data_IF_896372711571
#
_entry.id   IF_896372711571
#
_cell.length_a   1.000
_cell.length_b   1.000
_cell.length_c   1.000
_cell.angle_alpha   90.00
_cell.angle_beta   90.00
_cell.angle_gamma   90.00
#
_symmetry.space_group_name_H-M   'P 1'
#
loop_
_entity.id
_entity.type
_entity.pdbx_description
1 polymer ?
#
# COMPACT_ATOMS: atom_id res chain seq x y z
N UNK A 1 42.09 34.39 -0.23
CA UNK A 1 41.52 34.85 -1.49
C UNK A 1 43.28 35.39 -2.29
N UNK A 2 43.27 35.31 -3.93
CA UNK A 2 43.92 35.70 -4.65
C UNK A 2 42.84 37.00 -5.15
N UNK A 3 43.48 38.03 -4.94
CA UNK A 3 42.17 38.78 -5.70
C UNK A 3 42.13 38.93 -7.09
N UNK A 4 43.89 38.59 -7.57
CA UNK A 4 44.21 38.84 -9.20
C UNK A 4 44.16 37.56 -9.68
N UNK A 5 43.26 36.27 -9.30
CA UNK A 5 43.31 34.93 -10.00
C UNK A 5 41.82 35.23 -10.42
N UNK A 6 41.09 36.23 -9.86
CA UNK A 6 39.69 36.46 -10.32
C UNK A 6 38.45 36.12 -9.11
N UNK A 7 37.18 36.25 -9.64
CA UNK A 7 36.47 35.64 -8.66
C UNK A 7 35.63 34.23 -8.95
N UNK A 8 35.56 33.51 -7.75
CA UNK A 8 35.18 32.06 -8.27
C UNK A 8 34.96 31.80 -6.65
N UNK A 9 34.03 30.83 -6.50
CA UNK A 9 33.99 29.87 -5.03
C UNK A 9 35.01 29.49 -4.55
N UNK A 10 35.15 29.39 -3.28
CA UNK A 10 36.72 29.16 -2.69
C UNK A 10 35.69 28.21 -1.06
N UNK A 11 34.89 28.36 -0.55
CA UNK A 11 34.83 27.65 0.53
C UNK A 11 33.60 26.56 -0.62
N UNK A 12 33.63 25.35 -0.31
CA UNK A 12 33.04 24.39 -0.97
C UNK A 12 32.27 23.54 0.29
N UNK A 13 31.02 23.01 0.82
CA UNK A 13 30.60 22.39 1.49
C UNK A 13 30.80 23.23 3.15
N UNK A 14 30.73 22.72 3.82
CA UNK A 14 30.41 22.90 5.55
C UNK A 14 31.86 22.68 5.93
N UNK A 15 32.64 23.55 6.64
CA UNK A 15 33.53 23.37 7.06
C UNK A 15 33.64 23.42 8.63
N UNK A 16 34.09 23.00 9.74
CA UNK A 16 34.40 22.81 10.82
C UNK A 16 35.82 22.69 11.46
N UNK A 17 35.99 24.16 12.46
CA UNK A 17 36.83 23.99 12.83
C UNK A 17 37.03 25.07 14.58
N UNK A 18 37.87 24.45 15.15
CA UNK A 18 38.21 24.82 16.53
C UNK A 18 38.25 26.23 16.78
N UNK A 19 37.45 27.44 17.16
CA UNK A 19 37.61 28.40 17.58
C UNK A 19 39.32 28.78 18.24
N UNK A 20 39.82 29.96 17.79
CA UNK A 20 41.13 30.03 18.87
C UNK A 20 40.29 30.99 19.89
N UNK A 21 40.52 30.23 21.24
CA UNK A 21 39.89 30.34 22.70
C UNK A 21 39.95 31.47 22.92
N UNK A 22 39.29 32.64 22.96
CA UNK A 22 40.03 34.08 23.54
C UNK A 22 39.82 34.16 25.18
N UNK A 23 40.70 34.53 25.71
CA UNK A 23 41.41 34.58 26.92
C UNK A 23 40.28 34.96 27.92
N UNK A 24 39.00 35.01 27.34
CA UNK A 24 37.91 35.86 28.53
C UNK A 24 36.52 34.70 28.48
N UNK A 25 36.97 33.75 27.47
CA UNK A 25 35.71 32.90 28.25
C UNK A 25 35.60 31.93 28.87
N UNK A 26 34.13 31.57 30.01
CA UNK A 26 34.17 30.91 30.55
C UNK A 26 35.13 29.67 31.05
N UNK A 27 35.29 29.43 32.23
CA UNK A 27 35.68 28.57 31.62
C UNK A 27 35.38 26.83 31.33
N UNK A 28 35.70 25.95 30.71
CA UNK A 28 34.84 25.12 30.36
C UNK A 28 34.31 25.18 28.79
N UNK A 29 34.18 26.36 28.16
CA UNK A 29 33.33 26.63 26.61
C UNK A 29 34.32 26.12 25.59
N UNK A 30 33.88 25.28 24.82
CA UNK A 30 34.78 25.01 23.73
C UNK A 30 34.14 25.90 22.40
N UNK A 31 34.84 26.48 21.54
CA UNK A 31 34.01 27.32 20.65
C UNK A 31 34.08 26.44 19.38
N UNK A 32 33.09 26.30 18.66
CA UNK A 32 33.41 25.46 17.22
C UNK A 32 32.82 26.68 16.13
N UNK A 33 33.60 26.83 15.75
CA UNK A 33 33.32 27.98 14.14
C UNK A 33 32.91 26.98 13.08
N UNK A 34 31.49 27.54 12.39
CA UNK A 34 31.43 26.42 11.09
C UNK A 34 31.16 27.18 10.06
N UNK A 35 31.95 27.72 8.79
CA UNK A 35 32.01 27.83 7.86
C UNK A 35 31.41 27.27 6.28
N UNK A 36 30.15 28.13 5.89
CA UNK A 36 29.27 27.59 4.89
C UNK A 36 29.52 28.22 3.67
N UNK A 37 29.88 27.39 2.56
CA UNK A 37 29.34 27.63 1.45
C UNK A 37 29.00 28.93 0.87
N UNK A 38 29.12 29.96 -0.09
CA UNK A 38 28.14 31.09 0.07
C UNK A 38 27.30 30.81 -0.91
N UNK A 39 26.32 31.56 -0.84
CA UNK A 39 24.79 31.51 -1.09
C UNK A 39 24.85 32.26 -2.86
N UNK A 40 23.75 32.20 -3.67
CA UNK A 40 23.68 32.98 -5.17
C UNK A 40 25.01 32.70 -5.60
N UNK A 41 25.99 31.77 -5.69
CA UNK A 41 27.49 31.07 -6.62
C UNK A 41 26.38 31.05 -8.66
N UNK A 42 27.12 30.79 -9.10
CA UNK A 42 27.25 30.42 -10.56
C UNK A 42 27.75 28.92 -10.87
N UNK A 43 28.32 28.05 -9.78
CA UNK A 43 29.06 27.35 -10.19
C UNK A 43 28.04 25.78 -9.42
N UNK A 44 26.70 26.17 -9.06
CA UNK A 44 26.00 24.79 -8.91
C UNK A 44 24.63 24.30 -10.01
N UNK A 45 24.20 25.36 -10.37
CA UNK A 45 22.68 25.14 -11.11
C UNK A 45 21.61 25.05 -11.13
N UNK A 46 21.01 24.29 -11.17
CA UNK A 46 19.71 23.77 -10.91
C UNK A 46 19.34 23.33 -8.82
N UNK A 47 20.52 22.95 -9.01
CA UNK A 47 20.65 21.96 -7.43
C UNK A 47 20.85 23.16 -6.23
N UNK A 48 21.11 24.55 -6.88
CA UNK A 48 22.17 25.19 -5.87
C UNK A 48 21.24 26.02 -4.44
N UNK A 49 19.86 26.12 -5.06
CA UNK A 49 18.55 26.95 -3.96
C UNK A 49 18.86 25.47 -2.78
N UNK A 50 18.46 24.30 -3.57
CA UNK A 50 18.49 22.97 -2.09
C UNK A 50 19.67 22.75 -1.14
N UNK A 51 20.77 22.77 -1.97
CA UNK A 51 21.45 22.56 -1.30
C UNK A 51 22.33 24.21 -0.25
N UNK A 52 21.94 24.93 -0.83
CA UNK A 52 21.82 26.36 -0.20
C UNK A 52 20.90 26.26 1.09
N UNK A 53 20.00 26.23 1.08
CA UNK A 53 18.75 25.95 1.99
C UNK A 53 19.04 24.56 2.95
N UNK A 54 19.65 23.78 2.93
CA UNK A 54 19.98 22.44 3.45
C UNK A 54 20.99 23.29 4.32
N UNK A 55 22.47 23.48 3.91
CA UNK A 55 23.34 24.25 4.69
C UNK A 55 23.01 25.24 5.64
N UNK A 56 21.93 26.59 5.09
CA UNK A 56 21.86 27.36 6.02
C UNK A 56 20.69 26.46 7.19
N UNK A 57 19.73 25.55 7.07
CA UNK A 57 18.68 25.23 7.67
C UNK A 57 19.58 24.01 8.78
N UNK A 58 20.68 23.80 8.34
CA UNK A 58 21.49 22.73 9.39
C UNK A 58 22.60 23.88 10.46
N UNK A 59 23.20 24.74 9.93
CA UNK A 59 24.10 25.95 10.24
C UNK A 59 23.12 26.02 11.64
N UNK A 60 21.35 26.81 11.31
CA UNK A 60 20.99 27.46 11.67
C UNK A 60 20.52 26.36 12.83
N UNK A 61 20.06 24.54 13.10
CA UNK A 61 19.86 23.61 14.28
C UNK A 61 21.02 23.59 14.77
N UNK A 62 22.44 23.82 13.87
CA UNK A 62 23.22 23.19 15.01
C UNK A 62 24.18 24.48 15.59
N UNK A 63 23.68 25.51 15.67
CA UNK A 63 24.76 26.68 16.13
C UNK A 63 23.68 27.38 16.83
N UNK A 64 24.26 27.92 18.19
CA UNK A 64 23.75 28.82 18.87
C UNK A 64 23.50 30.58 18.72
N UNK A 65 24.81 30.69 17.73
CA UNK A 65 24.96 31.80 17.37
C UNK A 65 24.79 31.53 15.50
N UNK A 66 23.85 32.31 14.73
CA UNK A 66 24.32 32.15 13.17
C UNK A 66 24.54 33.40 12.90
N UNK A 67 25.29 33.47 11.94
CA UNK A 67 26.11 35.09 11.57
C UNK A 67 25.51 35.03 10.01
N UNK A 68 24.87 36.06 9.96
CA UNK A 68 24.30 36.43 8.39
C UNK A 68 25.01 37.35 8.26
N UNK A 69 26.33 37.18 7.03
CA UNK A 69 26.75 37.87 6.22
C UNK A 69 26.02 38.64 5.43
N UNK A 70 26.44 39.49 4.85
CA UNK A 70 25.28 40.27 3.96
C UNK A 70 25.69 41.90 3.73
N UNK A 71 25.80 42.32 2.18
CA UNK A 71 26.24 43.77 2.00
C UNK A 71 25.56 44.70 2.50
N UNK A 72 25.49 45.96 2.95
CA UNK A 72 25.10 46.82 3.18
C UNK A 72 23.82 47.08 2.22
N UNK A 73 24.80 47.21 0.70
CA UNK A 73 23.77 47.95 -0.14
C UNK A 73 22.52 46.87 -0.88
N UNK A 74 22.81 45.45 0.10
CA UNK A 74 21.69 44.58 -0.43
C UNK A 74 20.47 44.60 0.42
N UNK A 75 20.17 45.30 1.70
CA UNK A 75 19.72 45.52 2.57
C UNK A 75 18.39 46.22 1.97
N UNK A 76 17.19 44.71 2.04
CA UNK A 76 16.00 45.67 1.01
C UNK A 76 15.58 45.05 -0.13
N UNK A 77 16.91 44.68 -0.68
CA UNK A 77 16.50 43.73 -2.05
C UNK A 77 16.00 42.26 -1.55
N UNK A 78 15.30 41.81 -2.46
CA UNK A 78 14.71 40.80 -2.66
C UNK A 78 15.43 39.21 -2.64
N UNK A 79 16.23 39.67 -3.58
CA UNK A 79 17.06 38.21 -4.00
C UNK A 79 18.53 38.61 -3.26
N UNK A 80 19.38 39.78 -3.60
CA UNK A 80 20.47 40.03 -2.81
C UNK A 80 20.63 39.98 -1.44
N UNK A 81 19.51 40.26 -0.55
CA UNK A 81 19.25 40.20 1.09
C UNK A 81 18.88 38.90 1.00
N UNK A 82 18.79 38.08 0.19
CA UNK A 82 18.68 36.57 0.69
C UNK A 82 17.28 36.00 1.18
N UNK A 83 16.66 36.86 1.02
CA UNK A 83 15.19 37.40 1.07
C UNK A 83 14.31 35.23 0.78
N UNK A 84 14.22 34.82 0.06
CA UNK A 84 13.80 33.47 -0.45
C UNK A 84 14.55 32.55 0.21
N UNK A 85 15.77 32.97 0.55
CA UNK A 85 16.55 31.48 1.69
C UNK A 85 16.10 31.59 3.19
N UNK A 86 16.28 32.61 3.37
CA UNK A 86 15.70 32.97 4.84
C UNK A 86 14.16 32.79 5.24
N UNK A 87 12.93 32.54 3.99
CA UNK A 87 12.13 32.10 4.18
C UNK A 87 12.11 30.72 4.20
N UNK A 88 12.86 30.20 3.44
CA UNK A 88 12.88 28.41 3.23
C UNK A 88 13.46 28.05 4.65
N UNK A 89 14.33 28.39 5.45
CA UNK A 89 14.84 28.24 6.46
C UNK A 89 14.28 28.40 7.80
N UNK A 90 13.71 29.86 8.03
CA UNK A 90 12.91 30.04 8.94
C UNK A 90 11.48 28.84 9.24
N UNK A 91 11.08 28.44 7.52
CA UNK A 91 10.27 27.72 7.66
C UNK A 91 10.51 26.29 8.35
N UNK A 92 11.27 25.72 7.44
CA UNK A 92 11.85 24.46 7.74
C UNK A 92 12.11 24.60 9.66
N UNK A 93 12.88 25.49 9.52
CA UNK A 93 13.21 25.62 11.34
C UNK A 93 11.62 25.50 12.19
N UNK A 94 10.86 26.30 12.04
CA UNK A 94 9.77 26.42 12.79
C UNK A 94 8.72 24.82 12.64
N UNK A 95 8.81 24.22 12.08
CA UNK A 95 8.44 22.48 11.58
C UNK A 95 8.79 21.86 12.05
N UNK A 96 10.43 21.72 11.77
CA UNK A 96 11.77 20.81 12.25
C UNK A 96 11.54 20.65 13.76
N UNK A 97 11.95 22.07 14.05
CA UNK A 97 12.26 22.66 15.72
C UNK A 97 11.65 23.40 16.44
N UNK A 98 11.13 22.96 17.80
CA UNK A 98 10.79 23.33 18.59
C UNK A 98 11.19 25.20 18.77
N UNK A 99 10.13 25.69 19.65
CA UNK A 99 11.12 27.43 20.22
C UNK A 99 12.41 26.95 20.74
N UNK A 100 13.24 27.32 20.02
CA UNK A 100 14.67 27.49 20.74
C UNK A 100 15.36 28.54 20.00
N UNK A 101 15.32 29.28 21.17
CA UNK A 101 15.82 30.83 21.20
C UNK A 101 16.86 31.03 20.30
N UNK A 102 17.66 30.90 19.50
CA UNK A 102 19.15 31.17 18.49
C UNK A 102 18.95 32.34 18.40
N UNK A 103 20.05 32.90 18.16
CA UNK A 103 20.59 34.16 18.12
C UNK A 103 21.05 34.36 16.07
N UNK A 104 19.95 34.91 15.66
CA UNK A 104 20.65 35.66 14.72
C UNK A 104 21.44 36.53 14.54
N UNK A 105 22.55 37.17 14.09
CA UNK A 105 23.41 37.94 14.13
C UNK A 105 23.48 38.40 12.48
N UNK A 106 22.92 39.09 11.90
CA UNK A 106 23.27 40.36 11.06
C UNK A 106 24.74 40.77 10.85
N UNK A 107 25.83 40.66 10.07
CA UNK A 107 26.73 41.27 9.90
C UNK A 107 26.98 42.03 8.64
N UNK A 108 26.52 43.52 8.39
CA UNK A 108 26.39 44.39 8.05
C UNK A 108 28.02 44.59 6.76
N UNK A 109 28.20 44.34 6.01
CA UNK A 109 29.60 44.62 5.21
C UNK A 109 29.22 46.02 4.69
N UNK A 110 30.83 46.90 4.69
CA UNK A 110 30.74 47.87 4.27
C UNK A 110 29.97 49.36 4.43
N UNK A 111 30.01 49.29 5.56
CA UNK A 111 29.30 50.80 6.36
C UNK A 111 29.28 52.04 5.32
N UNK A 112 27.88 52.09 5.27
CA UNK A 112 27.88 53.47 3.83
C UNK A 112 26.89 54.66 5.09
N UNK A 113 26.83 55.81 4.31
CA UNK A 113 25.86 56.84 4.73
C UNK A 113 25.19 56.80 5.66
N UNK A 114 24.08 55.35 5.66
CA UNK A 114 22.70 55.06 6.00
C UNK A 114 22.93 54.88 7.75
N UNK A 115 22.54 55.67 8.55
CA UNK A 115 22.85 54.94 9.90
C UNK A 115 22.09 53.35 10.44
N UNK A 116 22.86 52.86 10.98
CA UNK A 116 22.55 51.72 11.41
C UNK A 116 20.98 50.92 11.66
N UNK A 117 20.82 52.10 12.95
CA UNK A 117 18.99 51.92 13.19
C UNK A 117 18.28 51.83 12.18
N UNK A 118 18.10 52.71 10.86
CA UNK A 118 17.32 52.72 10.32
C UNK A 118 17.57 51.17 9.25
N UNK A 119 18.62 50.52 9.17
CA UNK A 119 18.96 49.15 8.30
C UNK A 119 18.52 48.29 9.15
N UNK A 120 18.91 48.07 9.99
CA UNK A 120 18.31 47.04 11.14
C UNK A 120 16.60 47.65 11.39
N UNK A 121 15.66 48.46 11.33
CA UNK A 121 14.33 48.85 11.16
C UNK A 121 13.95 48.16 10.00
N UNK A 122 14.90 48.30 8.84
CA UNK A 122 14.20 47.81 7.59
C UNK A 122 14.38 45.95 7.94
N UNK A 123 15.51 45.31 8.01
CA UNK A 123 16.00 43.94 8.03
C UNK A 123 14.97 43.38 9.39
N UNK A 124 14.67 43.93 10.44
CA UNK A 124 13.75 43.38 11.28
C UNK A 124 12.20 43.65 10.72
N UNK A 125 11.40 43.93 9.95
CA UNK A 125 10.56 44.22 9.21
C UNK A 125 10.34 43.20 8.16
N UNK A 126 11.46 43.47 7.28
CA UNK A 126 11.60 42.04 6.38
C UNK A 126 11.58 40.71 7.09
N UNK A 127 12.33 40.37 8.08
CA UNK A 127 11.92 39.45 8.85
C UNK A 127 10.69 39.07 9.08
N UNK A 128 10.04 39.71 10.09
CA UNK A 128 8.95 39.96 10.74
C UNK A 128 7.74 39.22 9.45
N UNK A 129 7.52 40.01 8.10
CA UNK A 129 6.82 40.07 7.12
C UNK A 129 7.60 38.35 6.44
N UNK A 130 8.49 38.05 6.61
CA UNK A 130 9.00 37.02 6.30
C UNK A 130 8.24 35.32 7.19
N UNK A 131 8.02 36.17 8.41
CA UNK A 131 8.00 34.88 9.32
C UNK A 131 6.02 35.16 9.31
N UNK A 132 5.59 35.52 8.89
CA UNK A 132 4.35 35.81 8.87
C UNK A 132 3.62 35.17 7.72
N UNK A 133 4.33 35.27 6.66
CA UNK A 133 4.17 34.57 5.49
C UNK A 133 5.13 32.99 5.45
N UNK A 134 5.19 32.62 6.63
CA UNK A 134 5.54 31.31 7.27
C UNK A 134 4.15 29.93 7.17
N UNK A 135 4.32 28.89 7.04
CA UNK A 135 3.21 27.87 7.12
C UNK A 135 3.16 27.31 8.52
N UNK A 136 3.42 27.53 10.06
CA UNK A 136 3.65 27.44 11.04
C UNK A 136 2.57 25.95 11.55
N UNK A 137 3.20 25.30 12.29
CA UNK A 137 2.09 24.34 12.79
C UNK A 137 1.34 24.45 13.43
N UNK A 138 -0.05 23.89 13.48
CA UNK A 138 -1.37 24.34 14.04
C UNK A 138 -1.18 24.80 16.19
N UNK A 139 -0.39 23.66 16.60
CA UNK A 139 -0.26 24.39 17.98
C UNK A 139 0.99 25.58 18.31
N UNK A 140 1.23 26.35 17.05
CA UNK A 140 2.12 27.04 17.27
C UNK A 140 1.82 28.67 16.27
N UNK A 141 0.39 28.46 16.00
CA UNK A 141 0.22 29.25 14.84
C UNK A 141 -0.02 30.77 15.22
N UNK A 142 -0.09 31.30 16.26
CA UNK A 142 0.44 32.51 17.37
C UNK A 142 1.99 32.75 17.54
N UNK A 143 2.84 32.22 17.43
CA UNK A 143 3.90 31.66 17.50
C UNK A 143 4.62 33.52 17.08
N UNK A 144 5.45 34.01 17.92
CA UNK A 144 6.41 35.25 17.28
C UNK A 144 7.52 34.77 16.89
N UNK A 145 8.10 35.86 15.79
CA UNK A 145 9.38 35.94 15.40
C UNK A 145 10.22 35.72 16.89
N UNK A 146 9.94 36.46 17.65
CA UNK A 146 10.94 36.36 19.23
C UNK A 146 10.94 35.74 19.58
N UNK A 147 9.87 34.91 19.76
CA UNK A 147 10.00 33.38 20.78
C UNK A 147 11.37 32.29 20.25
N UNK A 148 11.22 32.40 18.77
CA UNK A 148 12.02 31.67 18.04
C UNK A 148 13.55 31.96 18.40
N UNK A 149 13.56 33.34 17.83
CA UNK A 149 15.39 34.41 17.60
C UNK A 149 15.21 35.31 18.16
N UNK A 150 16.45 35.65 18.70
CA UNK A 150 17.28 36.73 19.20
C UNK A 150 17.51 37.49 17.58
N UNK A 151 17.54 38.27 17.12
CA UNK A 151 17.84 38.93 16.12
C UNK A 151 18.60 40.25 16.37
N UNK A 152 19.56 40.19 16.64
CA UNK A 152 20.85 40.86 16.95
C UNK A 152 21.64 41.85 14.93
N UNK A 153 22.10 42.96 15.24
CA UNK A 153 22.60 43.16 13.95
C UNK A 153 23.60 44.45 14.51
N UNK A 154 25.10 44.13 13.36
CA UNK A 154 25.65 45.00 13.62
C UNK A 154 26.62 45.57 12.33
N UNK A 155 27.52 46.35 12.28
CA UNK A 155 28.42 46.29 10.96
C UNK A 155 29.54 46.61 10.76
N UNK A 156 30.22 46.36 9.56
CA UNK A 156 31.63 46.62 9.59
C UNK A 156 32.27 47.66 8.59
N UNK A 157 33.03 47.96 8.75
CA UNK A 157 33.79 49.02 8.48
C UNK A 157 34.07 48.69 6.78
N UNK A 158 34.28 49.23 6.00
CA UNK A 158 35.18 48.55 4.33
C UNK A 158 36.38 48.00 4.72
N UNK A 159 36.97 46.64 4.40
CA UNK A 159 38.08 46.29 4.56
C UNK A 159 39.42 46.87 3.34
N UNK A 160 38.92 47.41 2.30
CA UNK A 160 39.28 47.97 1.04
C UNK A 160 40.11 49.30 1.56
N UNK A 161 38.68 50.11 1.98
CA UNK A 161 38.62 51.51 1.98
C UNK A 161 39.12 51.90 3.64
N UNK A 162 39.15 51.10 4.30
CA UNK A 162 39.32 51.31 5.88
C UNK A 162 39.76 50.38 6.64
N UNK A 163 41.10 50.11 6.49
CA UNK A 163 41.22 48.61 6.99
C UNK A 163 41.31 48.67 9.05
N UNK A 164 41.50 49.91 8.98
CA UNK A 164 42.03 50.43 10.49
C UNK A 164 40.48 50.41 11.32
N UNK A 165 39.24 50.96 10.93
CA UNK A 165 38.30 50.67 12.17
C UNK A 165 37.10 49.49 11.39
N UNK A 166 37.87 48.69 10.37
CA UNK A 166 37.28 47.44 9.99
C UNK A 166 38.05 46.03 11.26
N UNK A 167 39.32 46.68 11.60
CA UNK A 167 40.13 45.62 12.66
C UNK A 167 39.69 46.32 13.97
N UNK A 168 38.84 47.34 13.93
CA UNK A 168 38.38 47.71 15.23
C UNK A 168 36.91 47.51 15.43
N UNK A 169 35.99 47.33 14.61
CA UNK A 169 34.93 46.61 14.46
C UNK A 169 35.13 45.13 14.98
N UNK A 170 35.66 44.44 14.15
CA UNK A 170 36.19 42.81 14.13
C UNK A 170 36.37 42.80 15.97
N UNK A 171 36.92 43.07 16.29
CA UNK A 171 37.18 43.47 17.48
C UNK A 171 36.60 43.74 18.78
N UNK A 172 35.75 44.70 18.40
CA UNK A 172 34.58 44.72 19.00
C UNK A 172 33.18 43.77 19.18
N UNK A 173 33.39 43.36 17.67
CA UNK A 173 32.51 42.09 17.29
C UNK A 173 33.03 40.96 18.33
N UNK A 174 34.27 40.76 18.31
CA UNK A 174 34.77 39.74 19.03
C UNK A 174 34.26 39.97 20.78
N UNK A 175 34.26 40.72 20.94
CA UNK A 175 34.02 40.96 22.55
C UNK A 175 32.17 40.22 22.53
N UNK A 176 31.33 41.04 21.71
CA UNK A 176 30.38 40.61 21.43
C UNK A 176 30.10 39.55 21.82
N UNK A 177 30.55 38.65 20.47
CA UNK A 177 30.19 37.06 20.28
C UNK A 177 30.18 36.55 21.68
N UNK A 178 32.13 36.74 22.35
CA UNK A 178 32.22 36.06 24.01
C UNK A 178 31.04 36.16 24.89
N UNK A 179 30.50 37.63 25.16
CA UNK A 179 29.39 37.54 25.61
C UNK A 179 27.97 37.13 25.42
N UNK A 180 27.75 36.50 24.18
CA UNK A 180 26.72 35.82 23.61
C UNK A 180 27.26 34.21 23.74
N UNK A 181 28.16 33.72 23.38
CA UNK A 181 28.53 32.40 24.08
C UNK A 181 28.59 32.18 25.58
N UNK A 182 28.84 33.26 26.16
CA UNK A 182 28.38 33.06 27.65
C UNK A 182 27.09 33.20 27.93
N UNK A 183 26.04 33.72 27.27
CA UNK A 183 24.99 33.39 27.70
C UNK A 183 24.27 31.98 27.14
N UNK A 184 25.04 31.87 26.20
CA UNK A 184 24.76 30.12 25.50
C UNK A 184 24.52 29.52 26.59
N UNK A 185 25.96 29.14 27.34
CA UNK A 185 26.68 28.42 27.65
C UNK A 185 25.79 27.99 29.03
N UNK A 186 24.71 29.41 29.10
CA UNK A 186 24.18 29.10 30.74
C UNK A 186 22.89 28.70 30.54
N UNK A 187 22.40 28.05 29.34
CA UNK A 187 21.21 27.51 29.51
C UNK A 187 21.00 25.90 29.39
N UNK A 188 20.53 25.96 30.55
CA UNK A 188 20.52 24.28 31.10
C UNK A 188 19.16 23.42 29.99
N UNK A 189 18.60 23.90 28.99
CA UNK A 189 17.77 23.72 28.17
C UNK A 189 18.41 23.24 26.92
N UNK A 190 19.52 23.48 26.38
CA UNK A 190 19.97 23.43 25.27
C UNK A 190 21.60 22.34 25.01
N UNK A 191 21.97 21.85 26.06
CA UNK A 191 23.37 21.59 25.99
C UNK A 191 23.04 20.19 25.35
N UNK A 192 24.37 19.90 24.43
CA UNK A 192 23.92 18.71 23.89
C UNK A 192 25.91 18.40 24.54
N UNK A 193 26.19 16.98 25.16
CA UNK A 193 27.18 16.48 25.25
C UNK A 193 28.47 16.42 24.38
N UNK A 194 29.43 16.98 24.89
CA UNK A 194 30.54 17.20 23.93
C UNK A 194 30.75 15.79 22.90
N UNK A 195 30.65 14.72 23.85
CA UNK A 195 30.93 13.29 23.20
C UNK A 195 29.69 12.90 22.57
N UNK A 196 28.38 13.48 22.54
CA UNK A 196 26.99 13.26 21.44
C UNK A 196 27.37 14.15 20.67
N UNK A 197 27.99 15.34 20.66
CA UNK A 197 27.80 16.12 19.25
C UNK A 197 28.01 15.48 18.11
N UNK A 198 28.99 14.77 17.74
CA UNK A 198 28.84 14.17 16.37
C UNK A 198 27.85 13.52 16.09
N UNK A 199 27.19 12.95 17.40
CA UNK A 199 26.27 11.89 16.42
C UNK A 199 24.88 12.65 16.40
N UNK A 200 24.41 13.85 17.38
CA UNK A 200 23.76 14.59 17.28
C UNK A 200 23.33 15.26 15.69
N UNK A 201 25.13 15.77 15.94
CA UNK A 201 25.08 16.49 14.32
C UNK A 201 24.53 16.03 13.32
N UNK A 202 25.47 15.02 13.16
CA UNK A 202 24.89 13.52 12.29
C UNK A 202 23.57 13.06 11.93
N UNK A 203 22.67 13.24 13.17
CA UNK A 203 21.14 12.91 13.26
C UNK A 203 20.69 14.54 12.82
N UNK A 204 20.77 15.49 13.17
CA UNK A 204 20.57 16.63 12.55
C UNK A 204 20.66 16.64 10.62
N UNK A 205 21.58 16.28 10.43
CA UNK A 205 22.24 16.23 8.96
C UNK A 205 21.21 15.11 8.35
N UNK A 206 21.00 13.82 8.66
CA UNK A 206 20.18 13.39 8.15
C UNK A 206 18.92 13.66 8.22
N UNK A 207 18.17 14.34 9.30
CA UNK A 207 16.64 14.79 9.32
C UNK A 207 16.85 15.96 8.47
N UNK A 208 18.03 17.29 7.86
CA UNK A 208 18.05 18.10 6.84
C UNK A 208 18.18 17.67 5.36
N UNK A 209 19.29 16.96 5.40
CA UNK A 209 19.11 16.37 4.00
C UNK A 209 18.61 15.45 3.61
N UNK A 210 17.04 14.58 4.40
CA UNK A 210 16.52 14.50 4.35
C UNK A 210 15.07 14.47 4.24
N UNK A 211 15.29 16.02 4.22
CA UNK A 211 13.97 17.19 4.79
C UNK A 211 14.02 17.53 3.14
N UNK A 212 12.92 16.76 2.11
CA UNK A 212 12.95 17.49 0.91
C UNK A 212 12.01 18.14 0.74
N UNK A 213 11.03 18.98 1.70
CA UNK A 213 10.64 20.40 1.72
C UNK A 213 11.24 21.22 1.56
N UNK A 214 12.75 21.70 1.67
CA UNK A 214 13.67 22.63 1.21
C UNK A 214 13.26 22.93 -0.94
N UNK A 215 12.54 21.52 -1.54
CA UNK A 215 12.00 22.29 -2.69
C UNK A 215 10.65 22.75 -2.61
N UNK A 216 10.57 23.78 -2.60
CA UNK A 216 9.22 24.49 -3.04
C UNK A 216 9.10 24.11 -4.86
N UNK A 217 7.84 23.64 -5.34
CA UNK A 217 6.45 23.12 -4.48
C UNK A 217 6.26 21.78 -4.89
N UNK A 218 6.48 20.52 -4.58
CA UNK A 218 5.68 19.33 -4.63
C UNK A 218 6.54 17.80 -4.26
N UNK A 219 6.86 18.09 -2.71
CA UNK A 219 7.67 17.26 -1.90
C UNK A 219 6.48 16.85 -0.88
N UNK A 220 5.67 17.33 -0.32
CA UNK A 220 4.84 16.70 0.73
C UNK A 220 4.13 14.97 0.30
N UNK A 221 3.78 15.47 -1.09
CA UNK A 221 3.15 13.99 -2.07
C UNK A 221 3.95 13.24 -2.30
N UNK A 222 5.00 13.37 -3.02
CA UNK A 222 6.06 12.31 -2.72
C UNK A 222 6.92 11.94 -1.68
N UNK A 223 7.17 12.71 -0.52
CA UNK A 223 7.44 11.34 0.46
C UNK A 223 6.47 10.66 1.27
N UNK A 224 5.24 11.33 1.47
CA UNK A 224 4.26 10.48 1.49
C UNK A 224 4.26 9.38 0.72
N UNK A 225 4.50 9.24 -0.54
CA UNK A 225 4.42 8.62 -1.39
C UNK A 225 5.52 7.12 -1.26
N UNK A 226 6.50 7.53 -1.19
CA UNK A 226 7.37 6.85 -0.60
C UNK A 226 7.63 5.91 0.27
N UNK A 227 7.10 6.97 1.75
CA UNK A 227 6.89 6.21 3.11
C UNK A 227 5.78 4.97 3.11
N UNK A 228 4.64 5.85 3.02
CA UNK A 228 3.53 5.51 2.90
C UNK A 228 3.54 3.42 1.95
N UNK A 229 4.45 4.07 0.76
CA UNK A 229 4.72 2.51 -0.04
C UNK A 229 5.60 1.24 0.58
N UNK A 230 6.61 2.06 1.56
CA UNK A 230 7.40 1.63 2.25
C UNK A 230 6.88 0.83 3.08
N UNK A 231 5.90 1.90 4.11
CA UNK A 231 4.53 0.77 5.08
C UNK A 231 4.37 -0.43 4.42
N UNK A 232 4.06 -0.32 3.62
CA UNK A 232 2.80 -0.76 3.23
C UNK A 232 3.82 -2.73 2.63
N UNK A 233 4.97 -2.35 2.00
CA UNK A 233 5.43 -3.24 1.63
C UNK A 233 6.28 -3.68 2.85
N UNK A 234 6.72 -3.37 3.94
CA UNK A 234 6.80 -3.91 4.94
C UNK A 234 6.08 -4.57 5.55
N UNK A 235 5.14 -4.37 5.79
CA UNK A 235 3.60 -4.95 6.34
C UNK A 235 3.15 -6.06 5.64
N UNK A 236 3.13 -6.18 3.95
CA UNK A 236 3.11 -7.09 3.14
C UNK A 236 4.16 -8.33 3.62
N UNK A 237 5.49 -7.98 3.59
CA UNK A 237 6.43 -8.68 4.03
C UNK A 237 6.59 -9.34 4.93
N UNK A 238 5.76 -8.57 6.49
CA UNK A 238 5.39 -9.43 7.77
C UNK A 238 4.48 -9.99 7.54
N UNK A 239 3.45 -9.70 6.79
CA UNK A 239 2.12 -10.74 6.97
C UNK A 239 2.54 -11.87 6.12
N UNK A 240 3.46 -11.87 4.87
CA UNK A 240 4.19 -13.15 4.70
C UNK A 240 5.18 -14.17 5.25
N UNK A 241 5.50 -13.43 6.24
CA UNK A 241 7.10 -13.97 6.73
C UNK A 241 5.97 -14.44 8.56
N UNK A 242 4.77 -14.29 8.36
CA UNK A 242 4.01 -14.42 10.03
C UNK A 242 3.95 -16.16 9.43
N UNK A 243 4.09 -16.89 10.69
CA UNK A 243 4.03 -18.29 10.95
C UNK A 243 2.44 -19.48 10.37
N UNK A 244 1.88 -18.72 10.99
CA UNK A 244 0.56 -18.41 11.58
C UNK A 244 -0.46 -18.38 9.43
N UNK A 245 -0.28 -17.20 9.26
CA UNK A 245 -0.90 -17.32 8.14
C UNK A 245 0.04 -18.08 7.09
N UNK A 246 1.49 -18.31 6.73
CA UNK A 246 1.88 -19.49 6.16
C UNK A 246 1.26 -20.46 6.56
N UNK A 247 1.33 -21.16 7.27
CA UNK A 247 0.51 -22.21 7.50
C UNK A 247 -0.91 -22.28 6.95
N UNK A 248 -1.42 -21.36 7.21
CA UNK A 248 -2.88 -21.49 6.68
C UNK A 248 -3.04 -21.07 5.27
N UNK A 249 -2.16 -20.85 4.33
CA UNK A 249 -2.05 -20.63 3.10
C UNK A 249 -1.59 -21.90 2.28
N UNK A 250 -0.86 -22.67 3.11
CA UNK A 250 0.03 -24.33 2.90
C UNK A 250 -1.57 -25.04 2.95
N UNK A 251 -2.11 -24.85 4.05
CA UNK A 251 -3.03 -25.87 4.47
C UNK A 251 -4.40 -25.55 3.19
N UNK A 252 -4.55 -24.60 2.94
CA UNK A 252 -5.42 -23.91 2.17
C UNK A 252 -4.81 -24.55 0.77
N UNK A 253 -3.73 -24.55 0.31
CA UNK A 253 -3.57 -25.14 -0.60
C UNK A 253 -3.68 -26.40 -0.93
N UNK A 254 -4.18 -27.47 -0.07
CA UNK A 254 -3.61 -29.13 0.09
C UNK A 254 -5.21 -29.37 0.54
N UNK A 255 -5.77 -28.79 1.59
CA UNK A 255 -7.24 -29.34 1.99
C UNK A 255 -8.40 -27.97 2.01
N UNK A 256 -9.72 -28.32 2.16
CA UNK A 256 -10.88 -27.00 2.22
C UNK A 256 -10.22 -26.77 4.16
N UNK A 257 -10.24 -25.83 4.26
CA UNK A 257 -10.10 -24.63 5.08
C UNK A 257 -11.34 -24.19 5.78
N UNK A 258 -11.70 -24.40 7.15
CA UNK A 258 -12.86 -23.75 7.34
C UNK A 258 -12.98 -22.33 7.73
N UNK A 259 -13.62 -21.42 8.00
CA UNK A 259 -13.14 -19.86 8.01
C UNK A 259 -12.13 -19.54 7.05
N UNK A 260 -11.91 -19.79 6.25
CA UNK A 260 -10.41 -19.53 5.43
C UNK A 260 -11.01 -17.88 4.79
N UNK A 261 -11.95 -17.62 4.52
CA UNK A 261 -12.37 -15.90 4.42
C UNK A 261 -12.12 -14.95 5.42
N UNK A 262 -13.10 -15.67 6.50
CA UNK A 262 -12.51 -14.71 7.63
C UNK A 262 -10.93 -14.64 8.86
N UNK A 263 -10.40 -16.09 8.29
CA UNK A 263 -9.17 -16.16 9.08
C UNK A 263 -8.46 -15.10 8.21
N UNK A 264 -8.05 -15.29 6.94
CA UNK A 264 -7.71 -14.54 6.34
C UNK A 264 -8.10 -12.56 6.34
N UNK A 265 -9.38 -12.66 6.18
CA UNK A 265 -9.81 -11.76 6.60
C UNK A 265 -9.21 -10.59 8.35
N UNK A 266 -9.17 -11.44 9.02
CA UNK A 266 -8.80 -10.83 10.76
C UNK A 266 -7.16 -10.74 9.78
N UNK A 267 -6.41 -11.59 9.42
CA UNK A 267 -4.66 -11.45 9.24
C UNK A 267 -4.48 -9.95 8.51
N UNK A 268 -5.01 -9.85 7.18
CA UNK A 268 -5.00 -8.76 6.55
C UNK A 268 -5.57 -7.92 6.82
N UNK A 269 -6.74 -7.59 7.88
CA UNK A 269 -7.12 -6.51 8.56
C UNK A 269 -6.08 -6.46 9.65
N UNK A 270 -5.37 -6.77 10.64
CA UNK A 270 -4.78 -6.67 11.41
C UNK A 270 -3.01 -5.89 10.54
N UNK A 271 -3.02 -6.38 9.35
CA UNK A 271 -1.54 -5.73 8.85
C UNK A 271 -2.22 -4.21 8.10
N UNK A 272 -3.26 -4.10 7.98
CA UNK A 272 -4.25 -3.02 7.60
C UNK A 272 -4.29 -1.53 8.94
N UNK A 273 -4.67 -2.38 9.85
CA UNK A 273 -4.53 -1.62 10.79
C UNK A 273 -3.38 -1.29 11.65
N UNK A 274 -2.31 -2.06 11.45
CA UNK A 274 -0.75 -1.69 11.42
C UNK A 274 -0.54 -0.56 10.83
N UNK A 275 -0.50 -0.66 9.45
CA UNK A 275 -0.41 0.53 8.28
C UNK A 275 -1.21 1.78 9.10
N UNK A 276 -2.37 1.50 9.05
CA UNK A 276 -3.06 3.43 9.50
C UNK A 276 -2.23 3.54 10.67
N UNK A 277 -1.97 3.33 11.62
CA UNK A 277 -1.32 3.87 12.44
C UNK A 277 -0.31 4.34 12.54
N UNK A 278 0.81 3.92 11.83
CA UNK A 278 2.00 4.18 11.17
C UNK A 278 1.80 5.52 9.95
N UNK A 279 0.90 5.00 9.08
CA UNK A 279 0.72 5.87 8.11
C UNK A 279 -0.54 7.52 8.58
N UNK A 280 -0.90 7.33 9.80
CA UNK A 280 -1.62 8.31 10.08
C UNK A 280 -1.06 9.69 9.89
N UNK A 281 -0.13 10.18 9.90
CA UNK A 281 0.52 11.52 9.71
C UNK A 281 1.19 11.80 8.23
N UNK A 282 0.41 11.27 7.46
CA UNK A 282 0.89 11.21 6.52
C UNK A 282 -0.36 11.69 5.24
N UNK A 283 -0.17 12.45 4.14
CA UNK A 283 -1.17 13.11 3.52
C UNK A 283 -2.25 11.69 3.38
N UNK A 284 -3.51 12.49 3.36
CA UNK A 284 -4.47 11.29 3.26
C UNK A 284 -5.21 10.26 1.74
N UNK A 285 -5.03 11.31 0.81
CA UNK A 285 -4.83 10.54 -0.06
C UNK A 285 -4.14 9.59 -0.64
N UNK A 286 -2.40 9.75 -0.39
CA UNK A 286 -1.84 9.10 -0.86
C UNK A 286 -1.78 7.74 0.20
N UNK A 287 -2.05 8.06 1.40
CA UNK A 287 -1.87 6.81 2.52
C UNK A 287 -3.15 6.14 1.87
N UNK A 288 -4.65 6.60 1.62
CA UNK A 288 -5.29 5.79 1.36
C UNK A 288 -5.09 4.89 0.02
N UNK A 289 -4.25 6.01 -1.15
CA UNK A 289 -3.98 4.67 -2.63
C UNK A 289 -3.00 3.66 -2.15
N UNK A 290 -2.06 4.11 -1.02
CA UNK A 290 -1.36 2.79 -0.97
C UNK A 290 -1.59 2.06 0.39
N UNK A 291 -2.65 2.17 0.91
CA UNK A 291 -3.55 1.01 1.75
C UNK A 291 -4.34 0.48 0.88
N UNK A 292 -4.96 1.04 -0.21
CA UNK A 292 -5.88 0.30 -1.25
C UNK A 292 -4.62 -1.15 -1.84
N UNK A 293 -3.49 -0.59 -2.03
CA UNK A 293 -2.66 -1.37 -2.94
C UNK A 293 -2.45 -2.25 -1.72
N UNK A 294 -1.78 -2.10 -0.54
CA UNK A 294 -1.43 -3.11 0.39
C UNK A 294 -2.60 -3.85 0.26
N UNK A 295 -3.78 -3.52 0.48
CA UNK A 295 -5.13 -4.34 0.62
C UNK A 295 -5.02 -5.52 -0.78
N UNK A 296 -4.62 -4.92 -2.10
CA UNK A 296 -5.04 -5.55 -2.96
C UNK A 296 -3.68 -7.04 -3.33
N UNK A 297 -2.46 -6.40 -3.19
CA UNK A 297 -1.38 -7.03 -2.94
C UNK A 297 -1.43 -7.90 -1.57
N UNK A 298 -1.72 -8.02 -0.54
CA UNK A 298 -1.76 -8.86 0.74
C UNK A 298 -2.83 -9.93 -0.23
N UNK A 299 -4.36 -9.73 -0.52
CA UNK A 299 -5.16 -10.55 -1.08
C UNK A 299 -4.43 -11.11 -2.39
N UNK A 300 -3.24 -10.65 -3.17
CA UNK A 300 -3.14 -10.98 -4.18
C UNK A 300 -1.91 -11.87 -4.08
N UNK A 301 -0.95 -12.43 -3.09
CA UNK A 301 -0.33 -12.96 -2.71
C UNK A 301 -1.23 -14.28 -2.08
N UNK A 302 -2.24 -14.24 -1.78
CA UNK A 302 -3.08 -15.93 -1.21
C UNK A 302 -3.87 -15.76 -2.55
N UNK A 303 -4.08 -15.49 -3.80
CA UNK A 303 -5.35 -15.62 -4.89
C UNK A 303 -4.88 -17.62 -5.29
N UNK A 304 -3.58 -17.92 -5.07
CA UNK A 304 -3.42 -19.34 -5.41
C UNK A 304 -4.13 -20.42 -4.25
N UNK A 305 -4.24 -20.35 -3.14
CA UNK A 305 -5.48 -20.75 -2.09
C UNK A 305 -6.23 -19.88 -2.02
N UNK A 306 -7.07 -19.23 -2.79
CA UNK A 306 -8.14 -19.32 -2.43
C UNK A 306 -8.65 -19.85 -3.90
N UNK A 307 -8.13 -19.98 -4.86
CA UNK A 307 -8.22 -20.79 -6.35
C UNK A 307 -8.32 -22.36 -5.97
N UNK A 308 -7.77 -22.65 -4.84
CA UNK A 308 -7.54 -23.90 -4.19
C UNK A 308 -8.63 -24.17 -3.37
N UNK A 309 -9.27 -23.39 -2.61
CA UNK A 309 -10.24 -23.29 -2.01
C UNK A 309 -11.69 -23.22 -2.79
N UNK A 310 -11.40 -22.98 -3.46
CA UNK A 310 -12.89 -22.82 -4.98
C UNK A 310 -13.05 -24.14 -5.17
N UNK A 311 -11.64 -24.92 -5.91
CA UNK A 311 -11.44 -26.36 -6.37
C UNK A 311 -11.88 -27.62 -5.40
N UNK A 312 -12.11 -27.04 -3.97
CA UNK A 312 -12.25 -27.90 -2.85
C UNK A 312 -13.21 -28.07 -2.81
N UNK A 313 -14.39 -26.42 -2.72
CA UNK A 313 -15.88 -26.53 -2.52
C UNK A 313 -16.06 -26.67 -3.59
N UNK A 314 -16.15 -26.95 -5.42
CA UNK A 314 -16.56 -27.05 -6.65
C UNK A 314 -17.03 -28.85 -6.07
N UNK A 315 -15.51 -29.75 -6.33
CA UNK A 315 -14.90 -30.71 -5.68
C UNK A 315 -16.04 -31.42 -4.43
N UNK A 316 -16.32 -31.17 -3.60
CA UNK A 316 -17.61 -30.99 -2.36
C UNK A 316 -19.04 -31.14 -3.03
N UNK A 317 -19.17 -29.66 -3.27
CA UNK A 317 -20.47 -29.82 -4.27
C UNK A 317 -20.88 -31.09 -5.03
N UNK A 318 -20.05 -31.54 -6.21
CA UNK A 318 -19.76 -32.45 -7.37
C UNK A 318 -19.94 -33.30 -6.41
N UNK A 319 -19.28 -33.96 -5.50
CA UNK A 319 -19.23 -35.55 -5.28
C UNK A 319 -20.77 -35.58 -4.62
N UNK A 320 -21.59 -34.53 -3.84
CA UNK A 320 -22.85 -34.25 -3.02
C UNK A 320 -23.81 -34.45 -4.68
N UNK A 321 -23.48 -33.52 -5.45
CA UNK A 321 -24.59 -33.96 -6.52
C UNK A 321 -24.31 -35.53 -7.14
N UNK A 322 -22.96 -35.70 -7.42
CA UNK A 322 -23.21 -37.20 -7.53
C UNK A 322 -23.65 -38.24 -7.01
N UNK A 323 -23.83 -37.62 -5.61
CA UNK A 323 -24.65 -38.86 -4.67
C UNK A 323 -26.21 -38.81 -4.80
N UNK A 324 -26.70 -37.81 -5.14
CA UNK A 324 -27.62 -36.92 -4.99
C UNK A 324 -28.23 -37.78 -6.26
N UNK A 325 -27.64 -37.75 -7.35
CA UNK A 325 -28.18 -38.03 -8.81
C UNK A 325 -28.42 -39.82 -8.58
N UNK A 326 -27.62 -40.66 -7.26
CA UNK A 326 -27.78 -41.55 -7.40
C UNK A 326 -28.90 -42.70 -6.77
N UNK A 327 -28.93 -41.31 -5.57
CA UNK A 327 -30.13 -41.36 -4.55
C UNK A 327 -31.50 -40.86 -5.57
N UNK A 328 -31.74 -40.12 -6.30
CA UNK A 328 -32.40 -39.44 -7.14
C UNK A 328 -33.89 -40.91 -7.56
N UNK A 329 -35.06 -41.00 -7.50
CA UNK A 329 -36.18 -41.10 -7.78
C UNK A 329 -35.68 -41.42 -9.57
N UNK A 330 -36.03 -42.52 -9.93
CA UNK A 330 -35.90 -43.01 -11.29
C UNK A 330 -37.49 -42.28 -11.76
N UNK A 331 -39.01 -42.89 -10.93
CA UNK A 331 -39.96 -41.90 -11.12
C UNK A 331 -40.02 -40.14 -10.55
N UNK A 332 -39.62 -38.91 -11.85
CA UNK A 332 -39.59 -38.00 -11.67
C UNK A 332 -37.76 -37.29 -11.36
N UNK A 333 -37.42 -38.22 -12.13
CA UNK A 333 -35.67 -37.58 -12.11
C UNK A 333 -35.32 -36.54 -12.62
N UNK A 334 -36.12 -35.98 -13.34
CA UNK A 334 -35.60 -34.64 -13.77
C UNK A 334 -36.33 -33.50 -12.70
N UNK A 335 -37.00 -33.47 -11.88
CA UNK A 335 -37.51 -32.90 -10.41
C UNK A 335 -36.42 -33.09 -9.83
N UNK A 336 -36.01 -34.29 -9.20
CA UNK A 336 -34.74 -34.86 -8.50
C UNK A 336 -33.77 -34.20 -8.67
N UNK A 337 -32.89 -34.12 -10.03
CA UNK A 337 -32.10 -33.77 -10.82
C UNK A 337 -31.93 -32.35 -10.44
N UNK A 338 -33.41 -31.83 -11.07
CA UNK A 338 -32.62 -30.12 -11.06
C UNK A 338 -32.93 -29.78 -9.66
N UNK A 339 -33.44 -30.56 -8.58
CA UNK A 339 -33.51 -29.81 -6.84
C UNK A 339 -31.54 -30.46 -6.44
N UNK A 340 -31.09 -31.30 -7.13
CA UNK A 340 -29.68 -31.56 -6.64
C UNK A 340 -29.08 -30.75 -7.22
N UNK A 341 -29.21 -30.28 -8.36
CA UNK A 341 -28.29 -29.43 -9.23
C UNK A 341 -28.51 -27.71 -8.27
N UNK A 342 -29.91 -27.51 -8.28
CA UNK A 342 -30.21 -26.27 -7.09
C UNK A 342 -29.11 -26.20 -6.05
N UNK A 343 -29.69 -27.49 -4.91
CA UNK A 343 -28.61 -27.57 -3.87
C UNK A 343 -26.78 -27.83 -3.98
N UNK A 344 -25.96 -28.33 -5.09
CA UNK A 344 -24.64 -28.37 -5.23
C UNK A 344 -24.65 -26.54 -5.61
N UNK A 345 -25.40 -26.06 -6.43
CA UNK A 345 -24.81 -24.81 -6.81
C UNK A 345 -24.80 -23.79 -5.24
N UNK A 346 -26.06 -23.89 -4.37
CA UNK A 346 -26.48 -23.46 -3.64
C UNK A 346 -25.10 -23.65 -2.77
N UNK A 347 -24.87 -24.95 -2.17
CA UNK A 347 -23.82 -25.33 -1.30
C UNK A 347 -22.30 -25.15 -2.00
N UNK A 348 -22.07 -24.98 -3.22
CA UNK A 348 -20.38 -23.89 -3.95
C UNK A 348 -20.85 -22.50 -3.40
N UNK A 349 -21.97 -21.79 -3.67
CA UNK A 349 -21.63 -20.61 -3.32
C UNK A 349 -22.05 -19.99 -1.93
N UNK A 350 -21.98 -20.82 -1.14
CA UNK A 350 -21.97 -20.27 0.55
C UNK A 350 -20.95 -20.88 0.97
N UNK A 351 -20.05 -21.58 0.57
CA UNK A 351 -18.78 -21.97 0.86
C UNK A 351 -17.91 -21.40 -0.58
N UNK A 352 -18.05 -20.97 -1.40
CA UNK A 352 -17.69 -19.82 -2.30
C UNK A 352 -17.17 -18.67 -1.51
N UNK A 353 -18.54 -17.68 -0.74
CA UNK A 353 -18.42 -16.82 -0.35
C UNK A 353 -17.69 -17.11 0.94
N UNK A 354 -17.90 -17.82 1.89
CA UNK A 354 -17.13 -18.43 3.31
C UNK A 354 -15.89 -18.34 2.76
N UNK A 355 -15.11 -18.34 1.82
CA UNK A 355 -13.64 -18.48 1.20
C UNK A 355 -13.11 -17.00 0.72
N UNK A 356 -14.56 -16.08 0.43
CA UNK A 356 -13.95 -14.73 0.05
C UNK A 356 -13.87 -13.79 1.14
N UNK A 357 -12.89 -12.80 1.25
CA UNK A 357 -12.87 -12.29 2.33
C UNK A 357 -14.19 -10.93 2.13
N UNK A 358 -14.79 -10.36 3.01
CA UNK A 358 -15.75 -9.57 2.37
C UNK A 358 -14.83 -8.01 1.94
N UNK A 359 -13.84 -8.08 2.86
CA UNK A 359 -13.02 -7.10 2.01
C UNK A 359 -11.92 -6.99 0.87
N UNK A 360 -12.01 -8.17 0.03
CA UNK A 360 -11.56 -8.62 -1.36
C UNK A 360 -12.38 -8.58 -2.35
N UNK A 361 -11.47 -8.14 -3.55
CA UNK A 361 -11.81 -8.17 -4.94
C UNK A 361 -12.08 -9.68 -5.70
N UNK A 362 -12.38 -10.55 -4.51
CA UNK A 362 -12.37 -12.04 -5.50
C UNK A 362 -13.73 -11.92 -5.77
N UNK A 363 -14.01 -12.73 -6.63
CA UNK A 363 -14.91 -13.38 -7.45
C UNK A 363 -15.40 -14.86 -7.86
N UNK A 364 -16.04 -15.54 -7.53
CA UNK A 364 -16.38 -16.88 -7.94
C UNK A 364 -17.50 -16.87 -9.07
N UNK A 365 -17.91 -15.83 -10.10
CA UNK A 365 -18.13 -15.99 -11.21
C UNK A 365 -17.64 -17.31 -12.06
N UNK A 366 -16.73 -17.28 -12.27
CA UNK A 366 -15.71 -18.20 -13.14
C UNK A 366 -15.87 -19.46 -13.00
N UNK A 367 -15.69 -19.95 -11.37
CA UNK A 367 -15.63 -21.10 -10.65
C UNK A 367 -17.03 -21.63 -11.12
N UNK A 368 -18.05 -20.86 -10.33
CA UNK A 368 -19.12 -21.05 -10.89
C UNK A 368 -19.96 -21.38 -12.11
N UNK A 369 -19.04 -20.72 -13.29
CA UNK A 369 -19.88 -20.88 -14.54
C UNK A 369 -19.34 -22.26 -15.32
N UNK A 370 -17.62 -22.29 -14.77
CA UNK A 370 -17.88 -23.88 -14.64
C UNK A 370 -18.73 -25.08 -14.03
N UNK A 371 -18.75 -25.05 -13.36
CA UNK A 371 -19.24 -25.79 -12.14
C UNK A 371 -20.69 -26.02 -12.82
N UNK A 372 -21.33 -24.70 -13.31
CA UNK A 372 -22.73 -24.76 -14.25
C UNK A 372 -22.62 -25.99 -15.40
N UNK A 373 -21.20 -25.54 -15.98
CA UNK A 373 -21.17 -26.82 -16.88
C UNK A 373 -20.92 -27.87 -16.49
N UNK A 374 -20.19 -28.59 -15.94
CA UNK A 374 -19.90 -29.44 -15.46
C UNK A 374 -21.22 -30.38 -14.55
N UNK A 375 -21.74 -29.50 -14.33
CA UNK A 375 -23.27 -29.96 -13.57
C UNK A 375 -24.31 -30.19 -14.54
N UNK A 376 -24.51 -29.54 -15.77
CA UNK A 376 -25.15 -30.19 -16.99
C UNK A 376 -24.51 -31.51 -17.46
N UNK A 377 -23.24 -31.62 -17.78
CA UNK A 377 -22.52 -32.54 -18.02
C UNK A 377 -23.07 -33.99 -17.13
N UNK A 378 -22.76 -33.86 -15.77
CA UNK A 378 -23.36 -34.82 -14.86
C UNK A 378 -24.81 -35.42 -14.88
N UNK A 379 -25.61 -34.15 -15.19
CA UNK A 379 -27.17 -34.58 -15.32
C UNK A 379 -27.29 -35.74 -17.00
N UNK A 380 -26.73 -34.90 -17.89
CA UNK A 380 -26.54 -35.61 -18.94
C UNK A 380 -25.94 -37.40 -18.35
N UNK A 381 -25.05 -37.17 -18.06
CA UNK A 381 -24.41 -38.45 -17.95
C UNK A 381 -25.55 -39.96 -16.71
N UNK A 382 -26.02 -38.68 -16.19
CA UNK A 382 -26.88 -39.68 -15.10
C UNK A 382 -28.23 -39.78 -15.98
N UNK A 383 -28.72 -38.87 -16.59
CA UNK A 383 -29.67 -39.41 -17.39
C UNK A 383 -29.37 -40.14 -18.71
N UNK A 384 -28.20 -40.28 -19.23
CA UNK A 384 -27.59 -41.19 -20.25
C UNK A 384 -27.93 -42.68 -19.52
N UNK A 385 -27.60 -42.88 -18.12
CA UNK A 385 -27.05 -44.06 -17.29
C UNK A 385 -28.44 -44.57 -16.77
N UNK A 386 -29.93 -43.80 -16.41
CA UNK A 386 -31.09 -44.15 -16.47
C UNK A 386 -31.69 -44.61 -17.46
N UNK A 387 -31.45 -44.57 -18.75
CA UNK A 387 -31.98 -44.99 -19.78
C UNK A 387 -31.64 -46.04 -20.27
N UNK A 388 -30.09 -46.38 -19.98
CA UNK A 388 -29.48 -47.52 -20.00
C UNK A 388 -29.68 -48.79 -18.82
N UNK A 389 -30.52 -48.36 -17.87
CA UNK A 389 -31.14 -49.09 -16.39
C UNK A 389 -32.44 -49.55 -16.91
N UNK A 390 -33.23 -48.69 -17.42
CA UNK A 390 -34.84 -48.66 -17.72
C UNK A 390 -35.05 -49.42 -19.37
N UNK A 391 -33.93 -48.85 -20.66
CA UNK A 391 -33.97 -50.19 -21.32
C UNK A 391 -33.35 -51.51 -20.89
N UNK A 392 -32.75 -52.14 -19.90
CA UNK A 392 -31.81 -53.30 -19.60
C UNK A 392 -33.49 -53.98 -18.71
N UNK A 393 -34.00 -52.96 -17.89
CA UNK A 393 -35.68 -53.43 -17.15
C UNK A 393 -36.56 -53.79 -17.94
N UNK A 394 -36.59 -53.30 -19.11
CA UNK A 394 -37.51 -53.31 -20.13
C UNK A 394 -36.94 -55.01 -20.83
N UNK A 395 -35.76 -54.76 -21.65
CA UNK A 395 -35.36 -56.08 -21.81
C UNK A 395 -35.58 -57.33 -20.69
N UNK A 396 -34.81 -56.95 -19.77
CA UNK A 396 -35.63 -58.26 -18.92
C UNK A 396 -37.14 -58.33 -18.94
N UNK A 397 -38.10 -58.03 -19.37
CA UNK A 397 -39.35 -58.04 -18.83
C UNK A 397 -39.94 -58.68 -20.34
N UNK A 398 -39.27 -58.55 -21.27
CA UNK A 398 -39.70 -58.86 -22.58
C UNK A 398 -39.34 -61.04 -22.02
N UNK A 399 -37.75 -60.82 -21.70
CA UNK A 399 -37.44 -62.65 -21.50
C UNK A 399 -38.02 -62.99 -20.43
N UNK A 400 -38.54 -62.18 -19.12
CA UNK A 400 -39.86 -62.92 -18.55
C UNK A 400 -40.82 -63.13 -18.96
N UNK A 401 -41.35 -62.59 -19.86
CA UNK A 401 -42.68 -62.86 -20.32
C UNK A 401 -42.79 -63.50 -22.05
N UNK A 402 -41.59 -64.02 -22.25
CA UNK A 402 -41.71 -64.57 -23.30
C UNK A 402 -41.37 -66.18 -23.79
N UNK A 403 -40.12 -66.50 -22.26
CA UNK A 403 -39.64 -67.41 -22.23
C UNK A 403 -40.59 -68.82 -21.61
N UNK A 404 -41.33 -68.31 -21.12
CA UNK A 404 -42.73 -69.35 -20.48
C UNK A 404 -43.78 -69.55 -21.34
N UNK A 405 -44.08 -68.27 -22.14
CA UNK A 405 -45.14 -68.51 -22.99
C UNK A 405 -44.80 -69.21 -24.33
N UNK A 406 -43.40 -69.34 -24.69
CA UNK A 406 -42.95 -69.99 -25.83
C UNK A 406 -42.83 -71.73 -25.55
N UNK A 407 -41.75 -71.71 -24.60
CA UNK A 407 -41.70 -72.93 -23.37
C UNK A 407 -42.89 -73.66 -23.87
N UNK A 408 -43.98 -73.12 -23.63
CA UNK A 408 -45.31 -73.79 -22.85
C UNK A 408 -46.56 -74.45 -24.31
N UNK A 409 -46.21 -73.20 -25.54
CA UNK A 409 -46.30 -73.34 -26.86
C UNK A 409 -45.32 -74.47 -28.16
N UNK A 410 -44.16 -74.36 -27.43
CA UNK A 410 -43.12 -75.59 -27.92
C UNK A 410 -43.67 -76.62 -27.26
N UNK A 411 -44.24 -76.84 -26.05
CA UNK A 411 -44.91 -78.37 -25.44
C UNK A 411 -45.90 -78.98 -26.59
N UNK A 412 -47.03 -77.76 -26.65
CA UNK A 412 -48.79 -78.25 -26.91
C UNK A 412 -48.28 -78.05 -28.15
N UNK A 413 -47.41 -77.67 -29.26
CA UNK A 413 -47.51 -77.32 -30.86
C UNK A 413 -48.90 -77.58 -31.37
N UNK A 414 -49.61 -76.24 -31.35
CA UNK A 414 -50.59 -76.08 -32.16
C UNK A 414 -50.40 -75.74 -33.51
N UNK A 415 -51.42 -75.94 -34.39
CA UNK A 415 -51.49 -76.31 -35.92
C UNK A 415 -50.88 -74.23 -36.29
N UNK A 416 -51.83 -73.33 -35.48
CA UNK A 416 -50.93 -72.04 -35.46
C UNK A 416 -49.92 -71.74 -34.69
N UNK A 417 -49.28 -72.33 -34.33
CA UNK A 417 -47.88 -71.85 -33.40
C UNK A 417 -46.87 -70.72 -33.26
N UNK A 418 -46.77 -70.32 -34.77
CA UNK A 418 -45.57 -69.78 -35.43
C UNK A 418 -46.60 -67.97 -35.30
N UNK A 419 -48.01 -68.11 -35.51
CA UNK A 419 -48.71 -67.07 -35.66
C UNK A 419 -49.04 -66.56 -34.47
N UNK A 420 -49.30 -67.95 -33.01
CA UNK A 420 -49.42 -67.26 -31.65
C UNK A 420 -47.70 -67.17 -31.10
N UNK A 421 -46.44 -67.50 -31.71
CA UNK A 421 -45.35 -66.60 -30.86
C UNK A 421 -45.47 -65.91 -31.60
N UNK A 422 -45.65 -64.92 -32.76
CA UNK A 422 -45.48 -63.96 -33.24
C UNK A 422 -46.43 -62.72 -32.25
N UNK A 423 -47.76 -63.05 -32.15
CA UNK A 423 -48.48 -62.93 -31.00
C UNK A 423 -48.07 -62.38 -29.77
N UNK A 424 -47.13 -63.34 -29.26
CA UNK A 424 -46.44 -63.14 -27.90
C UNK A 424 -45.48 -62.70 -28.32
N UNK A 425 -44.45 -62.35 -29.04
CA UNK A 425 -43.82 -61.47 -29.23
C UNK A 425 -44.05 -60.20 -29.69
N UNK A 426 -45.31 -59.70 -29.96
CA UNK A 426 -45.83 -58.78 -30.14
C UNK A 426 -46.45 -58.39 -28.96
N UNK A 427 -47.22 -58.77 -28.46
CA UNK A 427 -47.50 -58.25 -26.89
C UNK A 427 -46.45 -58.37 -25.41
N UNK A 428 -45.31 -59.24 -25.66
CA UNK A 428 -44.12 -59.21 -24.77
C UNK A 428 -43.70 -57.58 -25.05
N UNK A 429 -43.22 -57.15 -26.54
CA UNK A 429 -42.75 -56.04 -27.01
C UNK A 429 -43.68 -54.53 -26.51
N UNK A 430 -44.99 -54.84 -26.46
CA UNK A 430 -46.05 -53.78 -25.75
C UNK A 430 -45.81 -53.39 -24.62
N UNK A 431 -45.58 -54.74 -23.68
CA UNK A 431 -46.01 -54.46 -22.57
C UNK A 431 -44.24 -54.12 -22.03
N UNK A 432 -43.20 -54.37 -22.91
CA UNK A 432 -41.94 -53.68 -22.31
C UNK A 432 -41.96 -52.60 -22.72
N UNK A 433 -42.20 -51.74 -23.50
CA UNK A 433 -42.68 -50.44 -24.36
C UNK A 433 -43.31 -49.43 -23.06
N UNK A 434 -44.54 -50.20 -22.41
CA UNK A 434 -45.22 -49.95 -21.52
C UNK A 434 -44.30 -50.03 -20.54
N UNK A 435 -43.12 -51.02 -19.96
CA UNK A 435 -42.20 -50.89 -18.57
C UNK A 435 -41.09 -49.49 -18.83
N UNK A 436 -40.46 -49.17 -20.03
CA UNK A 436 -39.91 -48.12 -20.52
C UNK A 436 -40.45 -47.20 -20.06
N UNK A 437 -41.49 -46.62 -20.73
CA UNK A 437 -42.68 -45.37 -20.37
C UNK A 437 -42.21 -45.22 -19.19
N UNK A 438 -43.09 -45.98 -18.31
CA UNK A 438 -43.26 -45.73 -17.09
C UNK A 438 -41.94 -45.60 -16.36
N UNK A 439 -40.88 -45.84 -16.04
CA UNK A 439 -39.84 -45.87 -16.04
C UNK A 439 -38.74 -44.45 -16.42
N UNK A 440 -39.34 -43.76 -17.35
CA UNK A 440 -38.76 -42.84 -17.63
C UNK A 440 -39.61 -41.84 -17.87
N UNK A 441 -41.27 -41.65 -17.21
CA UNK A 441 -41.99 -40.96 -17.06
C UNK A 441 -41.49 -39.90 -16.20
N UNK A 442 -41.44 -38.53 -16.18
CA UNK A 442 -40.44 -37.41 -15.94
C UNK A 442 -39.60 -37.64 -15.38
N UNK A 443 -38.92 -38.43 -16.10
CA UNK A 443 -37.23 -37.86 -16.21
C UNK A 443 -36.56 -37.11 -17.10
N UNK A 444 -37.38 -36.57 -18.01
CA UNK A 444 -37.01 -34.93 -18.97
C UNK A 444 -35.91 -35.56 -20.26
N UNK A 445 -36.24 -37.25 -20.78
CA UNK A 445 -35.62 -37.52 -21.42
C UNK A 445 -36.60 -37.02 -22.99
N UNK A 446 -35.82 -36.56 -24.13
CA UNK A 446 -36.73 -35.85 -25.09
C UNK A 446 -37.55 -37.40 -25.89
N UNK A 447 -38.09 -36.71 -26.74
CA UNK A 447 -39.00 -37.98 -27.85
C UNK A 447 -38.32 -39.09 -28.41
N UNK A 448 -36.88 -38.08 -29.07
CA UNK A 448 -36.26 -39.04 -30.16
C UNK A 448 -35.37 -39.96 -29.58
N UNK A 449 -34.84 -40.31 -28.26
CA UNK A 449 -34.37 -40.48 -27.08
C UNK A 449 -35.20 -41.85 -26.95
N UNK A 450 -36.50 -41.19 -26.55
CA UNK A 450 -37.22 -42.43 -26.22
C UNK A 450 -37.92 -43.31 -27.18
N UNK A 451 -38.22 -42.80 -28.67
CA UNK A 451 -38.51 -43.46 -29.42
C UNK A 451 -37.19 -44.35 -29.98
N UNK A 452 -36.17 -43.76 -30.10
CA UNK A 452 -35.08 -45.06 -30.63
C UNK A 452 -34.75 -45.75 -29.52
N UNK A 453 -34.96 -45.50 -28.13
CA UNK A 453 -35.24 -46.91 -27.41
C UNK A 453 -36.33 -47.66 -27.45
N UNK A 454 -37.34 -47.56 -27.31
CA UNK A 454 -38.48 -48.06 -28.01
C UNK A 454 -38.26 -48.94 -29.09
N UNK A 455 -38.03 -48.43 -30.22
CA UNK A 455 -37.49 -49.14 -31.49
C UNK A 455 -36.16 -50.17 -30.91
N UNK A 456 -35.62 -49.70 -30.48
CA UNK A 456 -34.53 -50.83 -29.60
C UNK A 456 -35.02 -51.65 -29.07
N UNK A 457 -35.95 -51.76 -28.28
CA UNK A 457 -36.49 -52.86 -27.27
C UNK A 457 -37.14 -53.81 -28.39
N UNK A 458 -37.84 -53.38 -29.64
CA UNK A 458 -39.13 -53.84 -30.66
C UNK A 458 -38.23 -55.03 -31.10
N UNK A 459 -36.93 -54.33 -31.67
CA UNK A 459 -35.87 -55.09 -32.27
C UNK A 459 -35.06 -56.09 -31.11
N UNK A 460 -35.15 -55.82 -29.98
CA UNK A 460 -34.41 -57.16 -28.88
C UNK A 460 -35.96 -58.41 -29.12
N UNK A 461 -36.88 -57.73 -28.86
CA UNK A 461 -37.90 -58.79 -28.63
C UNK A 461 -38.44 -59.76 -29.99
N UNK A 462 -38.03 -59.38 -30.87
CA UNK A 462 -38.02 -60.11 -32.07
C UNK A 462 -36.40 -60.89 -32.46
#
# INVERSE_FOLDING_TARGET
MDALAGRGQTTRGVWLARGSGTGGGAEGVLPLVMDLEGTDGRERGEDEAQFEAQTALFALACSDVLLVNMWTHDVGREHGAGKPLLRAVLQAHARLFGPRRSRLLFVLRDKTRTPLERLETILRADLAAIWEGVTKPEERREATLADYFDVRVTALASLEHDEAGFKADVGALRVQLDGYLGEAAQREDAHVPGDAFALSTKALWDQVAANDDLNLPAHKVMVATVRCTEIASKRLAALQADEAVAQLAARAMQAAVPEFGQKLAAAVGTALEAYDEEARYYDAGVATTARDKLRADAFGAFARAHGAQLRFAAAAAEAALAQDLKDADDAGFAASAAAAVASCLEAFTESAKAAEPEDSEWEHTEAYRVLVDATKARVTAATAALVDRAVTASRGAVREALEPNVASLLEDIPDDLWARVREAVAAAAADARGVLRAKLDGSGVDEAAMAEAEVAIGAHAR
#
